data_IF_126295397146
#
_entry.id   IF_126295397146
#
_cell.length_a   1.000
_cell.length_b   1.000
_cell.length_c   1.000
_cell.angle_alpha   90.00
_cell.angle_beta   90.00
_cell.angle_gamma   90.00
#
_symmetry.space_group_name_H-M   'P 1'
#
loop_
_entity.id
_entity.type
_entity.pdbx_description
1 polymer ?
#
# COMPACT_ATOMS: atom_id res chain seq x y z
N UNK A 1 4.01 1.21 85.16
CA UNK A 1 3.14 0.00 83.79
C UNK A 1 3.64 1.00 82.64
N UNK A 2 3.95 0.37 81.73
CA UNK A 2 4.76 0.70 80.40
C UNK A 2 4.00 1.24 79.61
N UNK A 3 4.90 2.89 79.45
CA UNK A 3 4.44 3.85 78.18
C UNK A 3 5.32 3.10 77.12
N UNK A 4 4.94 2.64 76.05
CA UNK A 4 5.55 2.27 74.51
C UNK A 4 4.87 2.17 73.64
N UNK A 5 4.78 3.42 73.28
CA UNK A 5 5.17 4.16 71.73
C UNK A 5 4.48 3.37 70.55
N UNK A 6 3.34 3.96 69.81
CA UNK A 6 2.41 3.42 68.59
C UNK A 6 3.69 3.88 67.90
N UNK A 7 4.71 2.93 66.89
CA UNK A 7 5.39 3.70 65.98
C UNK A 7 4.56 3.52 64.98
N UNK A 8 4.09 4.76 64.16
CA UNK A 8 2.87 4.88 63.06
C UNK A 8 4.22 5.11 61.42
N UNK A 9 3.99 4.09 60.97
CA UNK A 9 4.43 3.79 59.48
C UNK A 9 3.97 4.20 58.97
N UNK A 10 4.42 5.62 58.10
CA UNK A 10 3.66 6.33 57.07
C UNK A 10 4.11 5.25 55.70
N UNK A 11 3.52 4.84 55.04
CA UNK A 11 3.74 3.91 53.84
C UNK A 11 3.84 5.06 52.78
N UNK A 12 4.73 5.57 52.56
CA UNK A 12 4.85 6.22 51.25
C UNK A 12 4.40 5.45 49.92
N UNK A 13 2.65 5.70 50.06
CA UNK A 13 2.67 4.34 48.64
C UNK A 13 2.67 5.47 47.15
N UNK A 14 3.44 5.46 47.02
CA UNK A 14 3.93 6.41 45.46
C UNK A 14 3.44 5.71 44.89
N UNK A 15 1.67 6.28 44.24
CA UNK A 15 1.34 5.29 43.06
C UNK A 15 1.76 5.65 42.07
N UNK A 16 2.44 4.92 41.74
CA UNK A 16 2.93 5.02 40.28
C UNK A 16 1.45 4.38 39.51
N UNK A 17 1.00 6.02 39.14
CA UNK A 17 -0.18 5.89 37.50
C UNK A 17 0.81 5.38 36.87
N UNK A 18 0.51 4.40 36.40
CA UNK A 18 1.05 4.30 35.01
C UNK A 18 -0.19 4.05 33.81
N UNK A 19 -0.24 5.67 34.05
CA UNK A 19 -0.74 6.01 32.50
C UNK A 19 -0.80 5.22 31.51
N UNK A 20 -1.95 4.15 31.32
CA UNK A 20 -2.19 3.69 30.15
C UNK A 20 -2.04 4.42 29.25
N UNK A 21 -1.06 4.37 28.43
CA UNK A 21 -0.87 5.15 27.07
C UNK A 21 -2.13 4.80 26.21
N UNK A 22 -2.53 6.20 26.04
CA UNK A 22 -3.84 6.27 24.75
C UNK A 22 -3.28 5.72 23.31
N UNK A 23 -3.63 4.44 23.19
CA UNK A 23 -3.28 4.25 22.03
C UNK A 23 -4.27 3.98 20.70
N UNK A 24 -4.22 4.60 19.68
CA UNK A 24 -5.12 4.37 18.71
C UNK A 24 -5.29 3.45 18.42
N UNK A 25 -6.97 3.37 18.39
CA UNK A 25 -7.24 1.75 18.07
C UNK A 25 -6.95 1.52 16.38
N UNK A 26 -7.08 2.25 15.50
CA UNK A 26 -6.33 1.82 14.39
C UNK A 26 -5.24 2.46 13.69
N UNK A 27 -4.47 2.37 13.04
CA UNK A 27 -3.42 3.19 12.51
C UNK A 27 -3.49 2.80 11.11
N UNK A 28 -3.12 3.97 9.97
CA UNK A 28 -3.64 3.68 8.66
C UNK A 28 -2.11 4.05 8.41
N UNK A 29 -1.78 3.37 7.23
CA UNK A 29 -0.80 3.82 6.52
C UNK A 29 -0.60 3.82 5.14
N UNK A 30 -0.78 4.81 4.73
CA UNK A 30 -0.82 5.02 3.16
C UNK A 30 0.70 5.85 2.26
N UNK A 31 0.83 4.38 1.42
CA UNK A 31 2.32 5.35 0.52
C UNK A 31 1.71 5.41 -0.68
N UNK A 32 1.59 6.64 -1.42
CA UNK A 32 1.13 7.07 -2.60
C UNK A 32 2.43 6.78 -3.72
N UNK A 33 2.55 5.43 -4.34
CA UNK A 33 3.75 5.04 -5.04
C UNK A 33 4.47 6.46 -5.95
N UNK A 34 5.30 5.85 -6.56
CA UNK A 34 5.79 7.26 -6.81
C UNK A 34 6.05 8.72 -6.73
N UNK A 35 4.72 9.21 -5.41
CA UNK A 35 4.63 10.73 -5.33
C UNK A 35 6.11 11.26 -4.74
N UNK A 36 6.30 12.28 -5.37
CA UNK A 36 7.31 13.26 -5.06
C UNK A 36 6.45 14.19 -4.27
N UNK A 37 7.16 15.15 -3.19
CA UNK A 37 7.28 15.96 -2.39
C UNK A 37 6.83 17.11 -2.76
N UNK A 38 7.14 17.03 -4.50
CA UNK A 38 6.79 18.66 -4.80
C UNK A 38 5.62 18.72 -5.33
N UNK A 39 5.00 17.78 -5.27
CA UNK A 39 3.15 17.46 -5.60
C UNK A 39 2.67 18.22 -4.72
N UNK A 40 2.73 18.07 -3.49
CA UNK A 40 2.05 18.35 -2.50
C UNK A 40 1.80 20.19 -2.95
N UNK A 41 2.96 20.95 -2.97
CA UNK A 41 3.13 22.01 -3.05
C UNK A 41 2.59 22.39 -4.82
N UNK A 42 3.00 21.51 -5.58
CA UNK A 42 2.33 22.09 -6.90
C UNK A 42 1.37 22.33 -7.11
N UNK A 43 0.58 21.18 -6.73
CA UNK A 43 -1.28 21.32 -7.17
C UNK A 43 -1.87 21.36 -5.91
N UNK A 44 -1.20 22.06 -4.46
CA UNK A 44 -2.01 22.85 -3.42
C UNK A 44 -3.50 23.48 -3.86
N UNK A 45 -3.25 24.47 -4.54
CA UNK A 45 -4.44 25.12 -4.83
C UNK A 45 -5.97 24.03 -5.54
N UNK A 46 -5.26 23.01 -5.93
CA UNK A 46 -6.42 22.76 -6.53
C UNK A 46 -7.12 21.27 -5.91
N UNK A 47 -6.07 20.80 -4.65
CA UNK A 47 -7.01 20.21 -3.22
C UNK A 47 -7.78 20.15 -2.66
N UNK A 48 -9.07 19.42 -2.39
CA UNK A 48 -10.08 20.10 -1.32
C UNK A 48 -9.27 19.66 -0.38
N UNK A 49 -10.48 20.22 0.88
CA UNK A 49 -9.65 20.58 2.08
C UNK A 49 -9.70 19.27 2.70
N UNK A 50 -10.40 18.04 2.65
CA UNK A 50 -10.34 16.90 3.02
C UNK A 50 -9.63 15.71 3.10
N UNK A 51 -8.38 16.51 2.04
CA UNK A 51 -7.28 15.36 1.82
C UNK A 51 -6.07 15.39 2.22
N UNK A 52 -5.05 15.28 0.97
CA UNK A 52 -3.27 16.59 1.58
C UNK A 52 -3.96 17.15 2.81
N UNK A 53 -4.56 18.64 2.17
CA UNK A 53 -4.58 19.56 2.89
C UNK A 53 -4.84 19.84 4.43
N UNK A 54 -5.90 18.33 4.94
CA UNK A 54 -6.25 18.21 6.49
C UNK A 54 -4.87 17.79 7.12
N UNK A 55 -4.20 16.61 6.36
CA UNK A 55 -2.59 16.22 6.79
C UNK A 55 -1.80 17.12 6.66
N UNK A 56 -1.43 18.27 5.98
CA UNK A 56 -0.18 19.12 6.03
C UNK A 56 -0.77 20.08 7.19
N UNK A 57 -1.73 20.24 7.04
CA UNK A 57 -2.19 21.34 8.03
C UNK A 57 -2.88 21.32 9.41
N UNK A 58 -3.20 19.91 9.86
CA UNK A 58 -3.87 19.40 11.09
C UNK A 58 -2.51 18.49 11.70
N UNK A 59 -1.69 18.24 10.38
CA UNK A 59 -1.18 17.33 11.03
C UNK A 59 0.58 17.22 11.27
N UNK A 60 1.63 16.46 10.84
CA UNK A 60 3.16 16.79 11.01
C UNK A 60 3.88 16.94 9.93
N UNK A 61 4.48 17.51 9.33
CA UNK A 61 5.19 17.26 7.44
C UNK A 61 6.68 17.18 7.92
N UNK A 62 7.22 15.78 8.17
CA UNK A 62 8.79 15.42 7.56
C UNK A 62 9.19 16.35 6.20
N UNK A 63 9.77 17.65 5.98
CA UNK A 63 9.56 18.13 4.86
C UNK A 63 11.01 17.52 3.80
N UNK A 64 12.07 17.40 4.97
CA UNK A 64 13.81 16.59 4.37
C UNK A 64 13.77 15.06 4.64
N UNK A 65 12.97 14.31 4.08
CA UNK A 65 12.85 12.71 3.95
C UNK A 65 13.66 12.30 2.60
N UNK A 66 14.35 11.34 2.57
CA UNK A 66 15.58 11.30 1.68
C UNK A 66 15.56 9.03 1.80
N UNK A 67 15.60 8.82 0.61
CA UNK A 67 15.98 7.79 0.99
C UNK A 67 17.38 7.48 1.03
N UNK A 68 17.86 6.83 1.72
CA UNK A 68 19.64 6.27 2.26
C UNK A 68 20.05 5.37 1.33
N UNK A 69 19.19 4.37 0.35
CA UNK A 69 19.95 3.46 -0.53
C UNK A 69 19.55 3.55 -1.94
N UNK A 70 20.26 2.82 -2.69
CA UNK A 70 20.23 2.79 -4.17
C UNK A 70 19.42 1.48 -4.31
N UNK A 71 18.63 0.42 -4.92
CA UNK A 71 17.40 1.22 -6.29
C UNK A 71 16.57 1.78 -5.38
N UNK A 72 15.68 3.22 -5.74
CA UNK A 72 14.69 3.77 -5.14
C UNK A 72 13.35 2.95 -5.83
N UNK A 73 13.03 1.69 -5.97
CA UNK A 73 12.51 0.86 -6.45
C UNK A 73 10.90 0.66 -5.64
N UNK A 74 9.67 -0.10 -5.84
CA UNK A 74 8.59 0.32 -5.04
C UNK A 74 8.61 -0.95 -4.35
N UNK A 75 9.28 -2.31 -4.07
CA UNK A 75 9.58 -3.45 -3.51
C UNK A 75 10.45 -2.71 -2.39
N UNK A 76 12.00 -2.40 -2.56
CA UNK A 76 12.91 -1.78 -1.98
C UNK A 76 12.31 -0.43 -0.75
N UNK A 77 11.41 0.39 -1.46
CA UNK A 77 10.64 1.46 -0.85
C UNK A 77 9.40 1.03 0.47
N UNK A 78 8.80 -0.15 -0.22
CA UNK A 78 8.01 -0.42 0.82
C UNK A 78 8.49 -1.32 2.27
N UNK A 79 9.24 -2.43 1.59
CA UNK A 79 10.04 -2.75 2.84
C UNK A 79 10.69 -1.44 3.84
N UNK A 80 11.74 -1.00 3.06
CA UNK A 80 12.23 0.32 4.14
C UNK A 80 11.26 0.90 5.43
N UNK A 81 10.34 1.60 4.36
CA UNK A 81 9.09 2.19 5.30
C UNK A 81 8.84 1.72 6.65
N UNK A 82 8.40 0.25 6.55
CA UNK A 82 7.69 -0.72 7.23
C UNK A 82 9.08 -1.80 8.43
N UNK A 83 10.20 -1.79 7.96
CA UNK A 83 11.38 -2.40 8.84
C UNK A 83 11.92 -1.44 9.59
N UNK A 84 11.91 -0.06 8.97
CA UNK A 84 12.93 0.75 9.56
C UNK A 84 14.84 0.59 9.09
N UNK A 85 14.49 -0.28 8.01
CA UNK A 85 15.86 -0.85 7.54
C UNK A 85 16.17 -0.56 6.33
N UNK A 86 17.63 -0.87 5.61
CA UNK A 86 17.47 -0.40 4.61
C UNK A 86 17.84 -1.96 3.64
N UNK A 87 18.24 -2.16 2.55
CA UNK A 87 17.91 -2.96 1.84
C UNK A 87 19.12 -4.21 1.50
N UNK A 88 20.16 -3.76 2.06
CA UNK A 88 21.53 -4.43 2.43
C UNK A 88 20.87 -5.24 3.82
N UNK A 89 19.87 -4.98 4.79
CA UNK A 89 19.46 -5.78 5.66
C UNK A 89 18.14 -6.29 5.75
N UNK A 90 17.32 -5.99 4.78
CA UNK A 90 15.85 -6.59 4.87
C UNK A 90 15.49 -7.50 3.41
N UNK A 91 16.98 -7.49 3.06
CA UNK A 91 17.10 -8.33 2.13
C UNK A 91 16.06 -7.82 0.63
N UNK A 92 15.41 -7.21 0.35
CA UNK A 92 14.56 -6.88 -0.47
C UNK A 92 15.12 -5.37 -1.42
N UNK A 93 16.18 -6.24 -2.63
CA UNK A 93 16.98 -5.28 -3.42
C UNK A 93 16.79 -4.32 -4.53
N UNK A 94 15.57 -5.08 -4.66
CA UNK A 94 14.93 -4.83 -5.97
C UNK A 94 13.39 -5.13 -6.35
N UNK A 95 12.82 -4.89 -7.35
CA UNK A 95 11.43 -5.54 -7.49
C UNK A 95 11.75 -6.77 -8.51
N UNK A 96 12.43 -7.10 -8.71
CA UNK A 96 13.22 -8.49 -9.69
C UNK A 96 14.99 -8.44 -9.07
N UNK A 97 15.06 -9.14 -9.49
CA UNK A 97 16.92 -9.58 -9.20
C UNK A 97 17.22 -11.03 -9.32
N UNK A 98 18.59 -11.36 -9.89
CA UNK A 98 19.12 -12.47 -10.44
C UNK A 98 19.90 -12.91 -8.99
N UNK A 99 18.81 -14.37 -8.68
CA UNK A 99 19.21 -15.22 -7.79
C UNK A 99 20.33 -16.00 -8.14
N UNK A 100 21.45 -16.29 -7.66
CA UNK A 100 22.86 -16.45 -8.17
C UNK A 100 22.72 -18.24 -7.73
N UNK A 101 21.76 -18.65 -6.86
CA UNK A 101 21.53 -20.13 -6.48
C UNK A 101 20.61 -20.70 -7.16
N UNK A 102 20.04 -19.63 -7.67
CA UNK A 102 18.37 -20.30 -8.25
C UNK A 102 18.95 -20.12 -9.53
N UNK A 103 20.23 -19.84 -10.08
CA UNK A 103 20.26 -19.26 -11.31
C UNK A 103 19.11 -18.50 -12.36
N UNK A 104 17.83 -17.89 -11.69
CA UNK A 104 17.41 -17.07 -12.75
C UNK A 104 17.15 -15.72 -11.88
N UNK A 105 16.06 -14.80 -12.49
CA UNK A 105 15.62 -13.77 -12.13
C UNK A 105 14.38 -13.81 -11.07
N UNK A 106 14.04 -13.30 -9.87
CA UNK A 106 13.03 -14.20 -9.35
C UNK A 106 12.51 -12.27 -8.89
N UNK A 107 11.30 -12.69 -8.53
CA UNK A 107 10.23 -11.24 -8.03
C UNK A 107 10.65 -11.41 -6.57
N UNK A 108 10.46 -9.64 -6.30
CA UNK A 108 10.77 -9.52 -4.21
C UNK A 108 9.66 -10.76 -3.35
N UNK A 109 8.28 -10.35 -3.98
CA UNK A 109 7.43 -10.96 -3.68
C UNK A 109 6.75 -12.77 -4.08
N UNK A 110 7.37 -13.04 -5.22
CA UNK A 110 7.16 -14.58 -5.57
C UNK A 110 7.71 -15.77 -4.36
N UNK A 111 6.56 -16.31 -3.89
CA UNK A 111 6.69 -17.50 -3.18
C UNK A 111 6.05 -19.13 -4.75
N UNK A 112 6.79 -19.36 -4.86
CA UNK A 112 6.13 -20.73 -5.43
C UNK A 112 5.64 -21.87 -4.77
N UNK A 113 5.50 -22.08 -3.29
CA UNK A 113 4.98 -22.28 -2.35
C UNK A 113 3.38 -22.25 -2.25
N UNK A 114 3.11 -21.03 -2.52
CA UNK A 114 2.05 -20.37 -2.47
C UNK A 114 1.00 -20.75 -3.36
N UNK A 115 -0.31 -20.44 -3.35
CA UNK A 115 -1.68 -20.66 -4.44
C UNK A 115 -1.83 -19.50 -4.73
N UNK A 116 -2.95 -19.12 -5.76
CA UNK A 116 -3.47 -17.95 -5.45
C UNK A 116 -5.26 -18.48 -4.79
N UNK A 117 -5.15 -17.59 -3.98
CA UNK A 117 -7.03 -17.58 -3.56
C UNK A 117 -7.96 -16.22 -3.75
N UNK A 118 -8.69 -16.27 -4.05
CA UNK A 118 -9.61 -15.76 -5.19
C UNK A 118 -9.54 -15.74 -6.63
N UNK A 119 -8.69 -16.01 -7.05
CA UNK A 119 -8.75 -16.39 -8.82
C UNK A 119 -8.01 -18.07 -8.95
N UNK A 120 -8.31 -19.09 -10.40
CA UNK A 120 -7.48 -19.76 -10.21
C UNK A 120 -6.12 -19.66 -11.26
N UNK A 121 -6.35 -18.82 -11.74
CA UNK A 121 -5.21 -18.09 -12.98
C UNK A 121 -4.03 -16.89 -12.44
N UNK A 122 -4.66 -16.25 -11.26
CA UNK A 122 -3.97 -14.76 -10.99
C UNK A 122 -2.46 -15.53 -10.31
N UNK A 123 -1.96 -13.79 -10.58
CA UNK A 123 -0.14 -14.01 -9.66
C UNK A 123 -0.72 -14.04 -8.18
N UNK A 124 -0.75 -15.35 -7.34
CA UNK A 124 -0.93 -15.48 -6.31
C UNK A 124 0.03 -16.22 -5.72
N UNK A 125 1.31 -16.45 -6.74
CA UNK A 125 2.22 -17.17 -5.88
C UNK A 125 3.28 -16.27 -5.11
N UNK A 126 2.55 -15.51 -3.76
CA UNK A 126 3.05 -14.40 -3.75
C UNK A 126 2.80 -14.74 -1.81
N UNK A 127 4.20 -13.99 -1.26
CA UNK A 127 4.22 -13.95 0.15
C UNK A 127 5.07 -12.89 0.31
N UNK A 128 5.52 -12.54 1.83
CA UNK A 128 6.87 -11.70 2.45
C UNK A 128 8.62 -12.38 2.50
N UNK A 129 8.10 -14.11 2.04
CA UNK A 129 9.53 -14.42 2.46
C UNK A 129 10.50 -14.32 2.26
N UNK A 130 11.04 -13.35 1.51
CA UNK A 130 12.31 -13.28 1.02
C UNK A 130 12.55 -11.94 2.28
N UNK A 131 11.43 -11.09 2.53
CA UNK A 131 11.69 -10.30 3.38
C UNK A 131 12.51 -11.17 4.52
N UNK A 132 13.89 -9.96 4.70
CA UNK A 132 14.70 -11.05 6.33
C UNK A 132 14.43 -10.32 7.43
N UNK A 133 13.91 -9.59 7.52
CA UNK A 133 13.69 -8.19 9.04
C UNK A 133 12.28 -8.26 9.08
N UNK A 134 12.03 -8.34 10.47
CA UNK A 134 10.48 -7.77 11.30
C UNK A 134 9.76 -6.55 10.45
N UNK A 135 8.40 -6.61 10.43
CA UNK A 135 8.28 -5.27 9.93
C UNK A 135 7.56 -4.61 11.62
N UNK A 136 7.59 -3.17 12.04
CA UNK A 136 5.94 -2.74 12.61
C UNK A 136 4.90 -3.12 12.71
N UNK A 137 4.59 -3.55 11.65
CA UNK A 137 2.95 -4.65 12.30
C UNK A 137 3.59 -5.92 12.65
N UNK A 138 4.95 -6.57 12.03
CA UNK A 138 5.01 -8.06 12.63
C UNK A 138 5.17 -7.83 14.36
N UNK A 139 5.58 -6.54 14.57
CA UNK A 139 6.68 -6.03 16.28
C UNK A 139 4.97 -5.87 16.78
N UNK A 140 4.11 -4.96 15.90
CA UNK A 140 2.57 -4.84 16.84
C UNK A 140 2.14 -6.34 16.89
N UNK A 141 1.91 -7.56 15.72
CA UNK A 141 1.43 -8.96 15.73
C UNK A 141 2.11 -9.21 17.24
N UNK A 142 3.20 -9.25 17.53
CA UNK A 142 4.28 -10.30 18.68
C UNK A 142 3.75 -9.24 19.86
N UNK A 143 4.03 -7.99 19.92
CA UNK A 143 3.32 -6.74 21.07
C UNK A 143 2.01 -7.55 21.77
N UNK A 144 1.29 -7.81 20.80
CA UNK A 144 -0.17 -7.99 20.97
C UNK A 144 -1.21 -9.36 21.11
N UNK A 145 0.43 -9.60 21.48
CA UNK A 145 0.06 -11.36 21.59
C UNK A 145 -0.70 -12.16 20.12
N UNK A 146 -0.52 -11.39 19.18
CA UNK A 146 -1.60 -11.93 17.58
C UNK A 146 -2.90 -11.21 17.70
N UNK A 147 -2.72 -10.62 18.84
CA UNK A 147 -4.33 -10.29 18.71
C UNK A 147 -5.05 -9.16 18.45
N UNK A 148 -3.92 -7.92 17.62
CA UNK A 148 -4.20 -6.81 16.62
C UNK A 148 -4.44 -7.60 15.35
N UNK A 149 -5.25 -6.43 14.73
CA UNK A 149 -5.66 -6.93 13.01
C UNK A 149 -4.34 -6.33 12.22
N UNK A 150 -4.05 -6.85 11.24
CA UNK A 150 -2.85 -6.28 10.48
C UNK A 150 -3.53 -6.63 8.96
N UNK A 151 -3.75 -6.11 8.08
CA UNK A 151 -4.43 -5.65 6.47
C UNK A 151 -3.34 -5.33 5.62
N UNK A 152 -2.81 -5.69 4.63
CA UNK A 152 -2.20 -4.99 3.85
C UNK A 152 -3.10 -5.13 2.49
N UNK A 153 -3.15 -4.20 2.20
CA UNK A 153 -4.39 -3.39 0.45
C UNK A 153 -3.26 -2.75 -0.42
N UNK A 154 -3.49 -3.03 -1.52
CA UNK A 154 -2.57 -2.26 -2.77
C UNK A 154 -3.30 -2.43 -4.05
N UNK A 155 -3.10 -2.07 -5.12
CA UNK A 155 -3.36 -2.27 -6.19
C UNK A 155 -1.95 -3.55 -6.64
N UNK A 156 -0.63 -3.47 -6.18
CA UNK A 156 0.77 -3.76 -6.53
C UNK A 156 0.74 -4.88 -5.54
N UNK A 157 1.00 -6.49 -5.95
CA UNK A 157 1.13 -7.61 -4.47
C UNK A 157 2.25 -6.81 -3.77
N UNK A 158 3.44 -6.58 -4.03
CA UNK A 158 4.74 -6.16 -2.99
C UNK A 158 4.13 -5.04 -2.40
N UNK A 159 3.70 -4.26 -2.81
CA UNK A 159 2.80 -2.84 -1.98
C UNK A 159 1.83 -3.43 -1.10
N UNK A 160 1.31 -4.41 -1.43
CA UNK A 160 0.21 -4.99 -0.04
C UNK A 160 1.17 -5.78 0.91
N UNK A 161 1.60 -6.49 0.36
CA UNK A 161 2.46 -7.71 0.79
C UNK A 161 4.04 -7.36 1.81
N UNK A 162 4.60 -6.81 1.29
CA UNK A 162 6.27 -6.03 2.46
C UNK A 162 5.59 -5.02 3.24
N UNK A 163 4.47 -4.35 3.57
CA UNK A 163 4.03 -3.23 4.59
C UNK A 163 3.71 -4.41 5.52
N UNK A 164 2.46 -5.41 5.35
CA UNK A 164 2.15 -5.96 5.86
C UNK A 164 2.96 -6.87 7.01
N UNK A 165 4.00 -7.30 6.25
CA UNK A 165 4.68 -8.32 6.84
C UNK A 165 4.54 -9.50 7.21
N UNK A 166 5.33 -10.66 7.97
CA UNK A 166 5.16 -12.00 8.11
C UNK A 166 4.05 -12.41 9.06
N UNK A 167 3.40 -11.37 9.89
CA UNK A 167 2.30 -12.32 10.56
C UNK A 167 1.00 -11.28 10.07
N UNK A 168 0.73 -10.70 9.08
CA UNK A 168 -0.83 -10.32 8.58
C UNK A 168 -1.66 -11.07 8.88
N UNK A 169 -2.79 -10.56 9.08
CA UNK A 169 -3.81 -11.04 9.05
C UNK A 169 -4.36 -11.52 7.80
N UNK A 170 -3.82 -10.37 6.70
CA UNK A 170 -4.85 -11.01 4.95
C UNK A 170 -3.38 -9.58 4.66
N UNK A 171 -2.97 -9.83 2.96
CA UNK A 171 -2.92 -9.08 2.47
C UNK A 171 -3.88 -9.08 0.93
N UNK A 172 -3.90 -8.46 0.37
CA UNK A 172 -4.92 -8.16 -0.64
C UNK A 172 -3.92 -7.38 -2.06
N UNK A 173 -4.21 -7.72 -3.04
CA UNK A 173 -4.04 -7.31 -4.07
C UNK A 173 -4.88 -7.41 -5.64
N UNK A 174 -4.35 -6.50 -6.49
CA UNK A 174 -5.44 -6.35 -7.70
C UNK A 174 -5.08 -7.45 -8.46
N UNK A 175 -5.75 -8.40 -9.23
CA UNK A 175 -5.34 -9.40 -10.16
C UNK A 175 -5.83 -8.98 -11.23
N UNK A 176 -5.07 -8.22 -12.23
CA UNK A 176 -5.12 -7.62 -13.51
C UNK A 176 -5.35 -8.62 -14.71
N UNK A 177 -5.43 -10.03 -14.23
CA UNK A 177 -5.87 -11.05 -15.40
C UNK A 177 -7.79 -11.42 -15.23
N UNK A 178 -8.21 -10.84 -14.29
CA UNK A 178 -9.57 -10.82 -14.23
C UNK A 178 -10.45 -9.64 -13.50
N UNK A 179 -9.53 -8.83 -13.00
CA UNK A 179 -10.45 -7.68 -12.66
C UNK A 179 -10.74 -8.23 -10.88
N UNK A 180 -10.25 -8.67 -10.53
CA UNK A 180 -10.63 -8.75 -8.78
C UNK A 180 -9.66 -8.88 -7.63
N UNK A 181 -9.45 -8.45 -6.40
CA UNK A 181 -9.06 -8.28 -5.73
C UNK A 181 -8.39 -10.17 -5.07
N UNK A 182 -7.49 -10.51 -4.80
CA UNK A 182 -7.02 -11.57 -4.68
C UNK A 182 -6.09 -11.94 -3.28
N UNK A 183 -5.58 -12.90 -2.71
CA UNK A 183 -4.42 -13.13 -1.65
C UNK A 183 -4.32 -14.27 -2.28
N UNK A 184 -3.08 -14.72 -1.33
CA UNK A 184 -2.36 -15.81 -1.63
C UNK A 184 -2.73 -17.07 -0.19
N UNK A 185 -2.21 -18.67 -0.60
CA UNK A 185 -2.46 -19.73 0.67
C UNK A 185 -1.62 -19.22 1.81
N UNK A 186 -0.69 -18.38 1.62
CA UNK A 186 0.08 -17.60 3.20
C UNK A 186 -0.57 -17.07 3.98
N UNK A 187 -1.61 -16.77 3.75
CA UNK A 187 -2.57 -15.92 4.67
C UNK A 187 -4.10 -16.76 4.86
N UNK A 188 -4.38 -17.45 3.84
CA UNK A 188 -5.57 -18.48 4.11
C UNK A 188 -5.61 -18.80 3.15
N UNK A 189 -6.56 -19.74 3.38
CA UNK A 189 -7.42 -20.94 2.16
C UNK A 189 -8.39 -20.80 1.41
N UNK A 190 -8.84 -19.61 1.78
CA UNK A 190 -10.75 -18.72 1.12
C UNK A 190 -10.97 -17.50 1.32
N UNK A 191 -11.14 -16.42 0.14
CA UNK A 191 -11.41 -15.62 0.09
C UNK A 191 -12.61 -15.02 1.35
N UNK A 192 -12.42 -14.16 2.71
CA UNK A 192 -13.59 -13.87 3.59
C UNK A 192 -14.78 -13.45 2.60
N UNK A 193 -15.77 -13.64 2.71
CA UNK A 193 -17.18 -13.20 2.45
C UNK A 193 -17.32 -11.41 1.83
N UNK A 194 -16.42 -10.61 2.80
CA UNK A 194 -16.75 -9.37 2.62
C UNK A 194 -15.90 -9.04 1.15
N UNK A 195 -15.00 -9.70 0.71
CA UNK A 195 -14.08 -9.67 -0.13
C UNK A 195 -14.63 -10.29 -0.87
N UNK A 196 -15.34 -11.60 -1.46
CA UNK A 196 -16.77 -11.77 -2.14
C UNK A 196 -17.15 -11.20 -2.58
N UNK A 197 -18.05 -10.70 -1.50
CA UNK A 197 -18.98 -9.49 -2.05
C UNK A 197 -18.63 -8.38 -2.97
N UNK A 198 -17.49 -7.92 -2.43
CA UNK A 198 -16.59 -7.02 -3.32
C UNK A 198 -16.72 -7.27 -4.70
N UNK A 199 -15.80 -8.32 -4.98
CA UNK A 199 -15.40 -8.88 -6.58
C UNK A 199 -16.62 -9.13 -7.07
N UNK A 200 -17.67 -9.83 -6.21
CA UNK A 200 -18.97 -10.11 -6.98
C UNK A 200 -19.73 -8.77 -7.87
N UNK A 201 -19.33 -7.96 -7.12
CA UNK A 201 -19.90 -5.89 -7.48
C UNK A 201 -19.16 -5.59 -9.37
N UNK A 202 -18.16 -6.47 -9.66
CA UNK A 202 -17.66 -6.21 -10.86
C UNK A 202 -17.01 -4.86 -11.34
N UNK A 203 -16.52 -4.26 -9.85
CA UNK A 203 -16.39 -2.58 -10.33
C UNK A 203 -15.29 -2.22 -11.29
N UNK A 204 -14.03 -3.35 -11.21
CA UNK A 204 -13.65 -3.27 -12.02
C UNK A 204 -13.81 -3.55 -13.71
N UNK A 205 -15.12 -3.69 -14.07
CA UNK A 205 -16.01 -3.66 -15.24
C UNK A 205 -16.48 -2.34 -15.59
N UNK A 206 -17.10 -1.91 -14.09
CA UNK A 206 -17.70 -0.39 -14.02
C UNK A 206 -16.50 0.83 -14.78
N UNK A 207 -15.41 0.45 -13.80
CA UNK A 207 -14.32 1.56 -13.94
C UNK A 207 -13.28 1.36 -15.73
N UNK A 208 -13.07 0.43 -16.17
CA UNK A 208 -12.55 -0.07 -17.55
C UNK A 208 -13.59 0.27 -18.67
N UNK A 209 -14.57 0.56 -18.35
CA UNK A 209 -15.27 0.95 -19.46
C UNK A 209 -15.77 2.72 -19.26
N UNK A 210 -15.14 3.13 -18.47
CA UNK A 210 -15.15 4.78 -18.10
C UNK A 210 -14.28 5.60 -19.25
N UNK A 211 -14.70 6.96 -19.40
CA UNK A 211 -13.66 7.69 -20.22
C UNK A 211 -13.29 8.63 -19.21
N UNK A 212 -11.99 8.25 -19.07
CA UNK A 212 -10.76 8.94 -18.65
C UNK A 212 -10.54 10.41 -19.31
N UNK A 213 -11.28 11.50 -18.30
CA UNK A 213 -10.54 12.54 -19.30
C UNK A 213 -10.36 13.63 -17.55
N UNK A 214 -10.13 15.33 -17.73
CA UNK A 214 -9.63 15.72 -16.82
C UNK A 214 -10.41 16.32 -15.68
N UNK A 215 -10.21 16.39 -14.63
CA UNK A 215 -11.60 16.88 -13.46
C UNK A 215 -11.89 17.71 -13.48
N UNK A 216 -10.77 19.22 -13.74
CA UNK A 216 -11.19 20.48 -13.86
C UNK A 216 -10.98 20.65 -15.04
N UNK A 217 -11.56 21.57 -16.15
CA UNK A 217 -11.16 21.86 -17.61
C UNK A 217 -9.97 22.24 -17.79
N UNK A 218 -9.32 21.61 -19.06
CA UNK A 218 -8.01 21.44 -19.07
C UNK A 218 -7.03 22.83 -19.33
N UNK A 219 -7.79 23.73 -19.71
CA UNK A 219 -6.99 24.87 -19.47
C UNK A 219 -6.92 25.54 -18.08
N UNK A 220 -7.13 24.72 -17.02
CA UNK A 220 -6.76 25.42 -15.50
C UNK A 220 -5.68 24.25 -15.21
N UNK A 221 -5.21 23.61 -15.90
CA UNK A 221 -3.75 22.64 -15.32
C UNK A 221 -2.49 23.52 -15.96
N UNK A 222 -2.41 24.45 -15.03
CA UNK A 222 -1.21 25.21 -15.20
C UNK A 222 0.18 24.85 -14.77
N UNK A 223 -0.15 24.25 -14.09
CA UNK A 223 1.03 23.70 -13.14
C UNK A 223 1.46 22.66 -14.43
N UNK A 224 1.36 21.89 -15.03
CA UNK A 224 1.61 21.20 -16.12
C UNK A 224 2.15 21.18 -17.38
N UNK A 225 2.66 20.59 -17.90
CA UNK A 225 3.09 21.21 -19.00
C UNK A 225 2.21 20.95 -20.34
N UNK A 226 2.05 21.00 -21.64
CA UNK A 226 1.38 20.26 -22.41
C UNK A 226 0.70 19.02 -22.29
N UNK A 227 -0.10 18.61 -22.95
CA UNK A 227 -0.80 17.53 -22.94
C UNK A 227 -0.13 16.39 -24.17
N UNK A 228 0.09 17.15 -25.02
CA UNK A 228 0.72 16.12 -26.15
C UNK A 228 2.25 16.81 -26.40
N UNK A 229 3.17 15.44 -25.13
CA UNK A 229 4.42 15.44 -24.94
C UNK A 229 5.37 14.46 -25.71
N UNK A 230 6.39 14.37 -25.80
CA UNK A 230 7.08 12.70 -26.79
C UNK A 230 7.53 12.17 -25.58
N UNK A 231 7.66 12.84 -23.92
CA UNK A 231 7.90 11.46 -22.84
C UNK A 231 6.85 10.82 -22.85
N UNK A 232 5.36 10.99 -22.87
CA UNK A 232 4.61 9.89 -22.72
C UNK A 232 3.98 8.67 -23.86
N UNK A 233 3.83 7.41 -22.54
CA UNK A 233 3.00 6.30 -23.74
C UNK A 233 1.66 6.71 -24.45
N UNK A 234 2.16 6.59 -25.86
CA UNK A 234 1.00 6.33 -26.44
C UNK A 234 0.19 4.91 -26.62
N UNK A 235 -1.28 4.74 -25.98
CA UNK A 235 -1.72 3.79 -26.04
C UNK A 235 -2.18 2.88 -27.52
N UNK A 236 -2.37 2.25 -27.60
CA UNK A 236 -2.42 1.44 -28.71
C UNK A 236 -4.35 1.46 -29.45
N UNK A 237 -4.22 2.01 -30.27
CA UNK A 237 -5.53 2.36 -30.91
C UNK A 237 -5.66 4.22 -30.55
N UNK A 238 -4.61 4.96 -29.93
CA UNK A 238 -4.82 6.31 -29.91
C UNK A 238 -3.64 6.84 -30.77
N UNK A 239 -3.57 8.07 -31.64
CA UNK A 239 -2.56 8.36 -32.41
C UNK A 239 -1.63 9.42 -31.62
N UNK A 240 -1.95 9.92 -30.75
CA UNK A 240 -1.51 10.94 -29.52
C UNK A 240 -1.82 10.62 -28.24
N UNK A 241 -1.12 11.06 -27.30
CA UNK A 241 -1.11 10.81 -25.23
C UNK A 241 -2.30 11.98 -24.83
N UNK A 242 -3.29 12.21 -25.77
CA UNK A 242 -4.25 13.69 -25.52
C UNK A 242 -5.62 13.05 -24.75
N UNK A 243 -6.05 14.01 -23.99
CA UNK A 243 -7.71 13.65 -23.45
C UNK A 243 -8.14 14.19 -24.67
N UNK A 244 -9.59 13.05 -24.59
CA UNK A 244 -9.85 12.08 -23.36
C UNK A 244 -9.18 10.70 -23.67
N UNK A 245 -9.65 9.87 -23.16
CA UNK A 245 -8.92 8.14 -23.10
C UNK A 245 -10.36 7.45 -22.64
N UNK A 246 -11.32 6.99 -24.10
CA UNK A 246 -12.17 5.93 -24.01
C UNK A 246 -11.45 4.47 -23.73
N UNK A 247 -11.43 4.04 -22.20
CA UNK A 247 -10.75 3.05 -21.58
C UNK A 247 -11.54 1.72 -22.21
N UNK A 248 -13.25 1.90 -22.53
CA UNK A 248 -13.73 0.97 -22.71
C UNK A 248 -12.97 0.28 -24.23
N UNK A 249 -12.82 1.21 -25.12
CA UNK A 249 -12.46 0.80 -26.56
C UNK A 249 -10.74 0.36 -26.44
N UNK A 250 -9.81 1.34 -25.36
CA UNK A 250 -8.43 0.93 -25.47
C UNK A 250 -7.93 -0.32 -24.66
N UNK A 251 -8.79 -0.71 -23.51
CA UNK A 251 -8.41 -1.86 -22.82
C UNK A 251 -8.02 -3.43 -23.67
N UNK A 252 -8.62 -3.75 -24.52
CA UNK A 252 -8.14 -4.68 -24.94
C UNK A 252 -6.99 -5.06 -25.52
N UNK A 253 -6.49 -3.95 -26.17
CA UNK A 253 -5.40 -3.87 -27.21
C UNK A 253 -4.05 -3.52 -25.63
N UNK A 254 -4.59 -2.90 -24.72
CA UNK A 254 -3.49 -2.33 -23.81
C UNK A 254 -3.60 -3.10 -22.45
N UNK A 255 -3.41 -4.80 -22.45
CA UNK A 255 -3.48 -5.76 -21.50
C UNK A 255 -4.36 -5.60 -20.18
N UNK A 256 -6.24 -5.26 -20.88
CA UNK A 256 -7.70 -5.54 -20.15
C UNK A 256 -7.14 -4.65 -19.05
N UNK A 257 -7.59 -5.40 -17.92
CA UNK A 257 -7.78 -4.73 -16.77
C UNK A 257 -6.36 -3.62 -16.04
N UNK A 258 -4.93 -4.59 -16.27
CA UNK A 258 -3.98 -3.86 -16.59
C UNK A 258 -3.71 -2.02 -17.02
N UNK A 259 -4.66 -2.33 -17.51
CA UNK A 259 -4.93 -0.69 -17.88
C UNK A 259 -5.52 0.25 -17.11
N UNK A 260 -6.45 -0.03 -15.75
CA UNK A 260 -6.77 0.53 -14.77
C UNK A 260 -5.43 0.67 -13.83
N UNK A 261 -4.49 0.21 -13.40
CA UNK A 261 -3.31 0.47 -12.51
C UNK A 261 -2.64 1.63 -13.37
N UNK A 262 -2.94 2.17 -14.12
CA UNK A 262 -2.40 3.45 -15.08
C UNK A 262 -3.26 4.33 -14.95
N UNK A 263 -4.26 4.51 -14.50
CA UNK A 263 -5.77 5.42 -14.34
C UNK A 263 -6.02 5.97 -12.71
N UNK A 264 -6.37 7.14 -12.97
CA UNK A 264 -6.96 7.41 -11.42
C UNK A 264 -8.26 6.25 -10.88
N UNK A 265 -8.75 5.66 -11.88
CA UNK A 265 -9.67 4.55 -11.72
C UNK A 265 -9.16 3.08 -10.53
N UNK A 266 -7.95 3.36 -10.95
CA UNK A 266 -6.85 1.95 -9.89
C UNK A 266 -7.15 2.73 -8.65
N UNK A 267 -6.68 4.02 -8.56
CA UNK A 267 -6.86 4.21 -6.84
C UNK A 267 -8.20 4.50 -6.60
N UNK A 268 -9.41 4.85 -7.48
CA UNK A 268 -10.46 4.87 -6.86
C UNK A 268 -11.23 3.30 -6.60
N UNK A 269 -10.36 2.28 -7.72
CA UNK A 269 -10.58 1.12 -7.24
C UNK A 269 -10.69 0.52 -6.26
N UNK A 270 -9.15 0.86 -5.89
CA UNK A 270 -8.37 0.11 -4.04
C UNK A 270 -9.20 1.22 -3.41
N UNK A 271 -9.65 2.33 -3.04
CA UNK A 271 -10.32 3.15 -2.26
C UNK A 271 -11.64 2.26 -1.86
N UNK A 272 -12.32 2.34 -2.69
CA UNK A 272 -13.79 1.29 -2.86
C UNK A 272 -13.56 -0.06 -2.07
N UNK A 273 -12.81 -0.71 -2.23
CA UNK A 273 -12.34 -2.27 -1.56
C UNK A 273 -11.96 -1.45 -0.54
N UNK A 274 -11.06 -0.52 -0.06
CA UNK A 274 -10.68 -0.43 1.18
C UNK A 274 -11.61 0.40 2.58
N UNK A 275 -12.66 0.70 2.10
CA UNK A 275 -13.64 1.35 2.95
C UNK A 275 -14.91 0.86 3.26
#
# INVERSE_FOLDING_TARGET
MKKLSVLFFFFFISAIQSFAQDKPKLIVGIVVDQMRQEYLYRFENKFGENGFKRLINGGFMLTNAHYNYVPTFTGPGHASIYTGSTPAIHGIIGNDWWDKNLKKNVNCVEDERQKPVGSTDGNGDVSPWRLLSTTVTDELKLFTQKKSKVIGISIKDRGAVLPAGHFADAAYWFDITNGRFISSTYYFNTLPVWVEKFNSQKLADTYINKEWNTLLPIAQYTESGPDDTPYEKIWIGKDKPVFPYDLGKLQKANGGFDLLTHTPYGDDLLTDFAI
#
